data_IF_963087055164
#
_entry.id   IF_963087055164
#
_cell.length_a   1.000
_cell.length_b   1.000
_cell.length_c   1.000
_cell.angle_alpha   90.00
_cell.angle_beta   90.00
_cell.angle_gamma   90.00
#
_symmetry.space_group_name_H-M   'P 1'
#
loop_
_entity.id
_entity.type
_entity.pdbx_description
1 polymer ?
#
# COMPACT_ATOMS: atom_id res chain seq x y z
N UNK A 1 -4.05 -67.20 15.61
CA UNK A 1 -5.28 -66.43 15.30
C UNK A 1 -5.34 -65.11 14.66
N UNK A 2 -5.88 -65.02 13.32
CA UNK A 2 -5.48 -63.38 12.33
C UNK A 2 -4.87 -62.56 13.03
N UNK A 3 -3.77 -61.29 12.20
CA UNK A 3 -3.98 -60.35 11.70
C UNK A 3 -3.65 -59.27 12.80
N UNK A 4 -3.53 -58.33 12.80
CA UNK A 4 -3.26 -57.12 11.65
C UNK A 4 -1.92 -56.09 11.69
N UNK A 5 -1.52 -56.00 10.36
CA UNK A 5 -0.45 -54.97 10.21
C UNK A 5 -1.33 -53.42 10.42
N UNK A 6 -0.76 -52.51 11.10
CA UNK A 6 -1.14 -51.40 10.77
C UNK A 6 0.24 -50.29 9.84
N UNK A 7 0.36 -50.37 8.40
CA UNK A 7 0.68 -49.56 7.99
C UNK A 7 0.22 -48.25 8.12
N UNK A 8 1.04 -47.19 8.74
CA UNK A 8 0.97 -45.85 9.09
C UNK A 8 1.37 -45.00 7.98
N UNK A 9 0.07 -44.90 6.91
CA UNK A 9 0.63 -44.07 5.73
C UNK A 9 0.28 -42.21 6.17
N UNK A 10 1.57 -42.09 6.33
CA UNK A 10 1.55 -40.18 6.25
C UNK A 10 1.63 -39.57 5.72
N UNK A 11 0.35 -39.01 5.29
CA UNK A 11 0.24 -38.01 4.37
C UNK A 11 0.79 -36.71 4.07
N UNK A 12 2.04 -36.63 4.11
CA UNK A 12 2.04 -35.59 3.94
C UNK A 12 1.51 -33.86 3.29
N UNK A 13 0.44 -33.52 3.69
CA UNK A 13 -0.01 -32.31 3.22
C UNK A 13 1.52 -31.41 2.91
N UNK A 14 1.82 -30.96 1.56
CA UNK A 14 2.66 -30.19 1.42
C UNK A 14 2.02 -28.60 1.21
N UNK A 15 1.76 -27.92 2.35
CA UNK A 15 1.52 -26.56 2.43
C UNK A 15 2.23 -25.81 1.82
N UNK A 16 1.58 -25.34 0.55
CA UNK A 16 1.98 -24.26 -0.59
C UNK A 16 2.10 -23.28 0.01
N UNK A 17 3.11 -22.81 0.63
CA UNK A 17 2.89 -20.93 0.90
C UNK A 17 3.18 -20.22 0.14
N UNK A 18 2.39 -19.38 -0.53
CA UNK A 18 2.71 -17.87 -1.07
C UNK A 18 4.25 -18.02 -0.79
N UNK A 19 5.08 -17.99 -1.81
CA UNK A 19 6.47 -17.65 -1.50
C UNK A 19 6.28 -16.21 -2.86
N UNK A 20 7.30 -14.88 -2.13
CA UNK A 20 7.28 -14.28 -2.91
C UNK A 20 8.44 -14.65 -3.88
N UNK A 21 8.07 -14.76 -5.37
CA UNK A 21 9.21 -15.47 -5.76
C UNK A 21 10.28 -14.25 -6.10
N UNK A 22 11.79 -14.56 -6.25
CA UNK A 22 12.68 -13.72 -6.41
C UNK A 22 12.49 -13.19 -7.76
N UNK A 23 12.87 -11.57 -7.18
CA UNK A 23 12.41 -11.04 -9.33
C UNK A 23 13.30 -11.61 -10.41
N UNK A 24 12.31 -12.22 -10.62
CA UNK A 24 13.13 -12.54 -12.17
C UNK A 24 13.76 -11.92 -13.14
N UNK A 25 15.14 -12.10 -13.94
CA UNK A 25 15.71 -11.47 -14.37
C UNK A 25 15.36 -10.65 -15.40
N UNK A 26 14.34 -11.79 -16.22
CA UNK A 26 14.10 -10.95 -17.48
C UNK A 26 12.68 -10.43 -17.26
N UNK A 27 11.79 -10.36 -16.02
CA UNK A 27 11.09 -9.71 -15.82
C UNK A 27 11.55 -7.96 -15.45
N UNK A 28 12.61 -7.98 -14.86
CA UNK A 28 13.09 -6.52 -14.68
C UNK A 28 13.50 -6.21 -15.58
N UNK A 29 13.91 -6.72 -16.54
CA UNK A 29 14.71 -6.90 -17.88
C UNK A 29 13.39 -5.82 -18.72
N UNK A 30 12.40 -6.77 -18.79
CA UNK A 30 11.18 -6.25 -19.60
C UNK A 30 10.49 -5.04 -19.41
N UNK A 31 10.42 -4.92 -18.16
CA UNK A 31 9.84 -3.56 -17.07
C UNK A 31 10.63 -2.17 -17.53
N UNK A 32 11.88 -2.42 -17.37
CA UNK A 32 13.61 -1.85 -17.64
C UNK A 32 13.50 -1.07 -18.87
N UNK A 33 12.76 -1.91 -19.89
CA UNK A 33 13.20 -1.17 -21.21
C UNK A 33 12.03 -0.77 -21.73
N UNK A 34 11.10 -0.60 -20.84
CA UNK A 34 9.65 0.28 -20.84
C UNK A 34 9.77 1.97 -19.91
N UNK A 35 10.64 1.78 -18.95
CA UNK A 35 11.15 2.65 -18.01
C UNK A 35 10.18 2.57 -16.73
N UNK A 36 10.09 1.39 -15.97
CA UNK A 36 9.41 1.04 -14.96
C UNK A 36 10.35 -0.17 -14.16
N UNK A 37 10.56 0.51 -12.93
CA UNK A 37 11.50 0.06 -11.93
C UNK A 37 10.75 -1.23 -11.13
N UNK A 38 11.03 -2.54 -11.43
CA UNK A 38 10.00 -3.93 -10.58
C UNK A 38 10.62 -3.71 -9.44
N UNK A 39 9.95 -3.76 -8.23
CA UNK A 39 10.06 -3.91 -6.91
C UNK A 39 9.90 -5.43 -6.48
N UNK A 40 8.61 -5.94 -6.97
CA UNK A 40 8.39 -7.17 -6.32
C UNK A 40 7.76 -8.37 -7.74
N UNK A 41 7.52 -8.98 -7.80
CA UNK A 41 6.83 -9.87 -8.45
C UNK A 41 6.14 -10.93 -7.63
N UNK A 42 5.13 -11.46 -7.67
CA UNK A 42 3.93 -12.09 -6.81
C UNK A 42 2.94 -12.99 -7.97
N UNK A 43 2.51 -13.93 -7.63
CA UNK A 43 1.02 -14.45 -8.46
C UNK A 43 -0.10 -13.96 -8.07
N UNK A 44 -0.70 -13.71 -9.48
CA UNK A 44 -2.40 -12.74 -9.12
C UNK A 44 -2.75 -14.04 -8.63
N UNK A 45 -4.52 -13.24 -7.97
CA UNK A 45 -5.39 -13.98 -7.96
C UNK A 45 -5.86 -14.13 -9.09
N UNK A 46 -5.65 -13.69 -10.72
CA UNK A 46 -6.46 -13.96 -11.66
C UNK A 46 -5.52 -14.48 -12.17
N UNK A 47 -6.45 -16.13 -12.81
CA UNK A 47 -5.39 -17.02 -13.28
C UNK A 47 -4.47 -16.69 -15.10
N UNK A 48 -3.43 -17.08 -14.63
CA UNK A 48 -2.40 -17.05 -15.83
C UNK A 48 -1.78 -15.36 -15.82
N UNK A 49 -1.72 -15.16 -14.62
CA UNK A 49 -1.29 -13.28 -14.33
C UNK A 49 -0.26 -13.80 -13.22
N UNK A 50 0.60 -12.94 -13.87
CA UNK A 50 1.54 -12.19 -12.13
C UNK A 50 1.05 -11.11 -12.05
N UNK A 51 1.56 -10.67 -10.42
CA UNK A 51 1.23 -8.95 -10.20
C UNK A 51 2.75 -8.52 -10.34
N UNK A 52 2.90 -7.52 -10.50
CA UNK A 52 4.44 -6.86 -10.27
C UNK A 52 3.70 -5.42 -10.00
N UNK A 53 4.60 -5.24 -8.89
CA UNK A 53 4.97 -3.57 -8.58
C UNK A 53 6.66 -3.50 -8.65
N UNK A 54 6.04 -1.69 -9.01
CA UNK A 54 7.03 -1.00 -9.64
C UNK A 54 7.11 0.28 -9.09
N UNK A 55 8.29 0.88 -9.05
CA UNK A 55 8.68 2.35 -8.63
C UNK A 55 6.83 3.72 -9.28
N UNK A 56 6.20 3.04 -10.51
CA UNK A 56 4.73 3.84 -10.80
C UNK A 56 3.66 3.25 -10.46
N UNK A 57 3.92 1.99 -9.71
CA UNK A 57 2.52 0.94 -9.39
C UNK A 57 2.33 -0.10 -9.23
N UNK A 58 1.33 -0.62 -9.35
CA UNK A 58 0.84 -1.58 -9.86
C UNK A 58 0.17 -2.23 -10.96
N UNK A 59 1.20 -3.43 -12.17
CA UNK A 59 0.55 -3.84 -13.15
C UNK A 59 0.33 -5.15 -12.78
N UNK A 60 0.05 -5.68 -13.65
CA UNK A 60 -0.11 -7.25 -13.89
C UNK A 60 0.43 -7.95 -15.29
N UNK A 61 1.21 -8.92 -15.49
CA UNK A 61 1.82 -9.59 -16.99
C UNK A 61 1.59 -11.39 -17.22
N UNK A 62 1.37 -11.31 -18.17
CA UNK A 62 0.86 -12.40 -18.72
C UNK A 62 1.91 -13.66 -17.82
N UNK A 63 2.04 -14.55 -17.42
CA UNK A 63 2.83 -15.56 -17.42
C UNK A 63 3.75 -16.11 -18.06
N UNK A 64 3.81 -16.21 -18.89
CA UNK A 64 4.38 -16.27 -20.13
C UNK A 64 5.15 -15.12 -20.48
N UNK A 65 4.96 -14.03 -19.40
CA UNK A 65 6.00 -12.42 -19.37
C UNK A 65 5.86 -11.78 -21.09
N UNK A 66 4.83 -11.93 -21.94
CA UNK A 66 4.80 -11.52 -23.02
C UNK A 66 3.91 -10.11 -22.86
N UNK A 67 3.33 -10.06 -22.21
CA UNK A 67 2.05 -9.04 -22.18
C UNK A 67 2.21 -8.64 -20.65
N UNK A 68 2.07 -7.30 -20.66
CA UNK A 68 1.78 -6.30 -19.62
C UNK A 68 0.43 -5.52 -20.19
N UNK A 69 -0.46 -5.75 -18.51
CA UNK A 69 -1.53 -5.19 -18.65
C UNK A 69 -1.41 -3.87 -18.00
N UNK A 70 -1.77 -2.81 -17.67
CA UNK A 70 -2.19 -1.45 -17.01
C UNK A 70 -3.68 -1.42 -17.00
N UNK A 71 -3.60 -1.30 -15.65
CA UNK A 71 -5.22 -0.88 -15.13
C UNK A 71 -5.65 -1.49 -13.92
N UNK A 72 -7.24 -1.59 -13.51
CA UNK A 72 -8.30 -2.00 -12.90
C UNK A 72 -8.06 -3.73 -13.14
N UNK A 73 -8.01 -4.45 -12.10
CA UNK A 73 -9.00 -5.92 -12.42
C UNK A 73 -10.32 -5.74 -11.48
N UNK A 74 -11.62 -6.29 -12.24
CA UNK A 74 -12.77 -6.39 -11.37
C UNK A 74 -13.09 -7.75 -11.24
N UNK A 75 -13.09 -8.42 -9.94
CA UNK A 75 -13.92 -9.56 -9.50
C UNK A 75 -15.36 -9.44 -9.72
N UNK A 76 -15.69 -9.76 -10.86
CA UNK A 76 -17.29 -9.72 -11.72
C UNK A 76 -18.13 -10.44 -10.74
N UNK A 77 -17.48 -11.69 -10.01
CA UNK A 77 -18.13 -12.75 -8.82
C UNK A 77 -17.98 -12.00 -7.80
N UNK A 78 -17.67 -11.76 -6.98
CA UNK A 78 -17.08 -10.85 -5.89
C UNK A 78 -17.73 -9.75 -5.66
N UNK A 79 -17.68 -8.95 -6.65
CA UNK A 79 -17.97 -7.58 -7.22
C UNK A 79 -16.82 -6.82 -5.92
N UNK A 80 -14.94 -6.60 -6.34
CA UNK A 80 -13.96 -6.40 -6.19
C UNK A 80 -13.68 -5.85 -6.85
N UNK A 81 -12.94 -4.91 -6.26
CA UNK A 81 -11.53 -4.44 -7.16
C UNK A 81 -10.31 -4.92 -7.07
N UNK A 82 -9.60 -5.98 -7.59
CA UNK A 82 -8.59 -6.84 -7.18
C UNK A 82 -7.10 -6.16 -6.73
N UNK A 83 -6.87 -5.04 -7.68
CA UNK A 83 -5.93 -4.34 -6.86
C UNK A 83 -5.95 -3.35 -5.71
N UNK A 84 -7.06 -3.15 -5.28
CA UNK A 84 -7.42 -2.64 -3.79
C UNK A 84 -6.68 -3.87 -2.91
N UNK A 85 -7.04 -5.53 -3.04
CA UNK A 85 -6.98 -6.38 -2.20
C UNK A 85 -5.60 -6.24 -2.06
N UNK A 86 -4.77 -6.51 -3.19
CA UNK A 86 -3.53 -6.34 -3.55
C UNK A 86 -2.66 -4.85 -2.68
N UNK A 87 -2.90 -4.11 -3.00
CA UNK A 87 -2.77 -2.68 -2.57
C UNK A 87 -2.89 -2.67 -1.13
N UNK A 88 -3.65 -2.71 -0.56
CA UNK A 88 -3.94 -2.78 0.90
C UNK A 88 -3.23 -2.51 1.75
N UNK A 89 -2.34 -4.23 1.90
CA UNK A 89 -1.30 -4.45 2.50
C UNK A 89 0.05 -3.40 2.17
N UNK A 90 0.62 -3.58 1.46
CA UNK A 90 1.49 -2.54 0.95
C UNK A 90 1.48 -1.25 1.25
N UNK A 91 -0.10 -0.07 1.14
CA UNK A 91 -0.06 1.01 1.60
C UNK A 91 0.27 1.16 2.91
N UNK A 92 -0.56 -0.26 3.73
CA UNK A 92 -0.75 -0.06 5.08
C UNK A 92 0.88 0.15 6.28
N UNK A 93 1.40 -0.84 5.30
CA UNK A 93 2.87 -1.23 5.81
C UNK A 93 3.58 -0.05 5.51
N UNK A 94 4.02 0.66 4.17
CA UNK A 94 4.29 2.18 4.10
C UNK A 94 4.29 3.28 4.42
N UNK A 95 2.87 3.29 4.99
CA UNK A 95 2.28 4.15 6.33
C UNK A 95 3.05 4.03 7.16
N UNK A 96 3.28 2.73 8.17
CA UNK A 96 3.66 2.39 9.10
C UNK A 96 5.43 3.38 9.36
N UNK A 97 6.06 3.09 7.60
CA UNK A 97 7.39 3.52 7.85
C UNK A 97 7.62 5.30 8.63
N UNK A 98 6.45 5.88 8.57
CA UNK A 98 6.24 7.26 8.59
C UNK A 98 5.79 7.05 9.74
N UNK A 99 5.67 6.46 10.78
CA UNK A 99 4.54 6.43 12.25
C UNK A 99 5.64 7.46 13.39
N UNK A 100 7.22 7.80 13.25
CA UNK A 100 7.70 9.33 13.78
C UNK A 100 7.92 10.51 13.15
N UNK A 101 7.53 10.36 12.03
CA UNK A 101 7.31 11.76 11.09
C UNK A 101 5.95 12.25 11.16
N UNK A 102 4.70 11.66 11.35
CA UNK A 102 3.81 12.44 11.45
C UNK A 102 3.24 13.66 12.45
N UNK A 103 2.54 14.31 11.81
CA UNK A 103 1.79 15.69 12.70
C UNK A 103 0.63 14.98 13.38
N UNK A 104 0.37 14.65 14.78
CA UNK A 104 -0.55 14.01 15.54
C UNK A 104 -1.25 15.23 16.47
N UNK A 105 -2.47 15.07 15.72
CA UNK A 105 -3.63 16.27 16.42
C UNK A 105 -4.72 14.99 16.88
N UNK A 106 -4.22 14.47 18.40
CA UNK A 106 -4.84 13.38 19.03
C UNK A 106 -6.33 13.91 19.99
N UNK A 107 -7.03 13.00 19.97
CA UNK A 107 -8.63 12.87 20.05
C UNK A 107 -8.34 12.72 22.10
N UNK A 108 -9.01 12.97 22.72
CA UNK A 108 -8.81 12.70 24.28
C UNK A 108 -9.58 11.20 24.64
N UNK A 109 -10.19 10.60 23.90
CA UNK A 109 -11.33 10.01 23.77
C UNK A 109 -10.97 9.10 22.23
N UNK A 110 -9.93 9.06 22.05
CA UNK A 110 -9.63 8.05 20.70
C UNK A 110 -10.47 6.85 20.81
N UNK A 111 -11.33 7.17 19.45
CA UNK A 111 -12.31 5.76 18.56
C UNK A 111 -11.24 5.28 17.53
N UNK A 112 -10.69 6.44 16.65
CA UNK A 112 -10.18 6.10 15.80
C UNK A 112 -9.46 7.16 15.07
N UNK A 113 -8.09 6.27 14.19
CA UNK A 113 -7.01 6.73 13.89
C UNK A 113 -7.08 6.84 12.41
N UNK A 114 -7.02 8.62 11.53
CA UNK A 114 -6.95 8.47 10.48
C UNK A 114 -5.55 9.17 9.86
N UNK A 115 -4.60 8.40 9.12
CA UNK A 115 -3.50 9.16 8.26
C UNK A 115 -4.04 10.00 7.07
N UNK A 116 -3.53 10.97 7.25
CA UNK A 116 -4.38 11.79 6.35
C UNK A 116 -3.20 12.74 5.62
N UNK A 117 -3.11 12.64 4.17
CA UNK A 117 -2.16 13.40 3.26
C UNK A 117 -2.72 14.77 3.06
N UNK A 118 -1.80 15.47 3.38
CA UNK A 118 -1.93 17.37 3.15
C UNK A 118 -1.17 17.85 2.66
N UNK A 119 -1.84 19.02 2.36
CA UNK A 119 -1.66 19.78 1.38
C UNK A 119 -1.70 21.67 1.73
N UNK A 120 -0.98 22.26 2.34
CA UNK A 120 -1.67 23.72 2.50
C UNK A 120 -1.97 24.85 1.70
N UNK A 121 -2.04 24.36 0.68
CA UNK A 121 -2.32 25.00 -1.10
C UNK A 121 -3.85 24.54 -1.09
N UNK A 122 -3.81 23.36 -0.08
CA UNK A 122 -5.55 22.97 -0.49
C UNK A 122 -6.39 23.17 0.65
N UNK A 123 -7.44 24.02 -0.28
CA UNK A 123 -8.81 24.54 0.14
C UNK A 123 -9.44 23.24 1.02
N UNK A 124 -9.81 22.26 0.82
CA UNK A 124 -10.04 21.42 1.37
C UNK A 124 -9.32 20.62 2.68
N UNK A 125 -7.93 20.54 2.44
CA UNK A 125 -7.04 20.16 3.80
C UNK A 125 -6.95 21.62 4.81
N UNK A 126 -7.23 23.03 4.50
CA UNK A 126 -7.14 23.66 5.32
C UNK A 126 -8.73 23.54 6.10
N UNK A 127 -9.79 23.46 5.09
CA UNK A 127 -11.34 23.38 5.50
C UNK A 127 -10.77 22.11 6.94
N UNK A 128 -10.38 20.76 6.52
CA UNK A 128 -10.33 19.47 7.65
C UNK A 128 -9.59 19.53 8.57
N UNK A 129 -8.83 20.83 8.63
CA UNK A 129 -7.44 21.53 9.87
C UNK A 129 -8.21 21.96 10.55
N UNK A 130 -9.16 23.35 10.07
CA UNK A 130 -10.57 24.22 10.53
C UNK A 130 -11.14 23.52 11.54
N UNK A 131 -11.84 22.21 11.44
CA UNK A 131 -12.71 21.27 12.26
C UNK A 131 -12.04 20.19 13.19
N UNK A 132 -10.62 20.20 13.23
CA UNK A 132 -9.94 19.38 13.98
C UNK A 132 -10.36 19.21 15.08
N UNK A 133 -11.09 20.47 15.64
CA UNK A 133 -11.51 19.88 17.22
C UNK A 133 -12.67 19.78 17.06
N UNK A 134 -13.23 19.60 16.39
CA UNK A 134 -14.80 18.43 15.97
C UNK A 134 -14.45 17.02 15.61
N UNK A 135 -13.42 16.95 15.14
CA UNK A 135 -12.93 15.61 14.89
C UNK A 135 -12.61 15.10 16.11
N UNK A 136 -11.46 15.56 16.97
CA UNK A 136 -10.85 15.19 18.10
C UNK A 136 -12.29 14.95 18.93
N UNK A 137 -13.16 16.15 19.42
CA UNK A 137 -14.59 15.82 20.13
C UNK A 137 -15.06 14.13 19.24
N UNK A 138 -15.30 14.39 18.20
CA UNK A 138 -15.81 12.99 17.88
C UNK A 138 -15.20 11.22 17.76
N UNK A 139 -13.86 11.69 18.68
CA UNK A 139 -13.00 10.33 19.12
C UNK A 139 -11.76 9.97 17.81
N UNK A 140 -11.91 11.14 16.88
CA UNK A 140 -10.95 10.89 15.77
C UNK A 140 -9.48 11.54 16.00
N UNK A 141 -8.50 10.64 16.20
CA UNK A 141 -7.33 11.08 15.99
C UNK A 141 -6.87 11.47 14.40
N UNK A 142 -6.01 12.31 14.32
CA UNK A 142 -6.09 12.91 12.48
C UNK A 142 -4.25 12.91 12.75
N UNK A 143 -3.76 11.76 11.84
CA UNK A 143 -1.95 11.90 11.59
C UNK A 143 -1.65 12.55 10.12
N UNK A 144 -1.09 13.80 10.46
CA UNK A 144 -0.94 14.06 9.07
C UNK A 144 0.70 13.65 8.35
N UNK A 145 0.77 13.42 6.83
CA UNK A 145 1.72 13.40 6.18
C UNK A 145 1.12 14.44 4.99
N UNK A 146 2.94 15.29 4.78
CA UNK A 146 3.02 15.93 3.79
C UNK A 146 2.97 15.38 2.54
N UNK A 147 1.55 16.28 1.62
CA UNK A 147 1.92 15.50 0.01
C UNK A 147 1.53 16.79 -0.39
N UNK A 148 2.46 17.59 -1.25
CA UNK A 148 3.00 18.81 -1.69
C UNK A 148 1.88 18.57 -3.83
N UNK A 149 0.79 18.70 -3.91
CA UNK A 149 0.37 18.26 -5.29
C UNK A 149 1.29 18.67 -6.38
N UNK A 150 1.80 19.96 -6.36
CA UNK A 150 2.41 20.85 -6.94
C UNK A 150 3.57 20.20 -7.37
N UNK A 151 4.23 18.74 -6.52
CA UNK A 151 5.31 18.06 -6.59
C UNK A 151 6.75 18.90 -5.51
N UNK A 152 7.91 18.16 -5.44
CA UNK A 152 9.11 18.70 -4.75
C UNK A 152 9.62 19.68 -5.07
N UNK A 153 9.49 20.36 -6.30
CA UNK A 153 9.43 21.67 -6.63
C UNK A 153 8.88 22.62 -6.39
N UNK A 154 7.46 22.51 -5.80
CA UNK A 154 6.36 23.73 -5.40
C UNK A 154 6.97 24.18 -4.31
N UNK A 155 6.59 25.38 -4.38
CA UNK A 155 6.81 26.58 -3.04
C UNK A 155 5.90 25.66 -1.74
N UNK A 156 5.30 25.13 -2.52
CA UNK A 156 4.32 24.58 -0.87
C UNK A 156 5.12 23.22 -0.54
N UNK A 157 6.10 22.28 -1.18
CA UNK A 157 6.73 21.33 -0.80
C UNK A 157 7.78 22.16 0.19
N UNK A 158 8.57 23.25 0.51
CA UNK A 158 9.56 24.35 0.94
C UNK A 158 8.92 24.44 1.96
N UNK A 159 7.33 25.10 2.49
CA UNK A 159 6.11 25.24 3.11
C UNK A 159 6.03 24.10 4.06
N UNK A 160 5.68 23.16 4.07
CA UNK A 160 5.55 21.60 4.36
C UNK A 160 6.59 21.34 5.44
N UNK A 161 7.91 21.27 4.16
CA UNK A 161 9.38 20.64 5.03
C UNK A 161 9.86 21.81 6.08
N UNK A 162 9.13 23.09 6.20
CA UNK A 162 9.55 24.34 7.06
C UNK A 162 8.87 23.68 8.19
N UNK A 163 7.39 23.15 8.36
CA UNK A 163 6.59 22.88 9.49
C UNK A 163 7.05 21.49 10.12
N UNK A 164 7.19 20.58 8.53
CA UNK A 164 7.73 19.32 9.63
C UNK A 164 9.26 19.54 10.22
N UNK A 165 10.03 20.42 9.92
CA UNK A 165 11.10 20.30 10.62
C UNK A 165 11.23 21.61 11.80
N UNK A 166 9.73 21.79 12.07
CA UNK A 166 9.99 23.22 13.27
C UNK A 166 9.99 22.54 14.56
N UNK A 167 10.65 23.36 15.15
CA UNK A 167 10.30 23.10 16.94
C UNK A 167 8.61 22.72 17.39
N UNK A 168 7.90 22.89 17.34
CA UNK A 168 6.84 22.75 17.27
C UNK A 168 6.08 22.12 16.16
N UNK A 169 5.50 21.48 15.38
CA UNK A 169 4.85 21.12 14.21
C UNK A 169 3.42 21.17 14.21
N UNK A 170 2.89 21.69 15.58
CA UNK A 170 1.65 21.45 15.34
C UNK A 170 1.21 22.94 15.49
N UNK A 171 1.63 24.28 15.94
CA UNK A 171 1.44 25.43 15.72
C UNK A 171 1.28 26.65 14.37
#
# INVERSE_FOLDING_TARGET
>A
MKKFSYLAVMAAFLSTGLSAQAVLPEVNKAFSDIGLKVKAVADSTVPGMLQVQTDKGLFFMSENKQYLFEGNIYDLKNKKLVNEDILKDIRKAGVKDFDNSVIEFKADNEKYVVHVFTDTSCGYCRKLHNEMADLNKAGITVRYLAFPRGGVQSATYDELQSIWCAKDAKQ
#
